data_IF_790709359656
#
_entry.id   IF_790709359656
#
_cell.length_a   1.000
_cell.length_b   1.000
_cell.length_c   1.000
_cell.angle_alpha   90.00
_cell.angle_beta   90.00
_cell.angle_gamma   90.00
#
_symmetry.space_group_name_H-M   'P 1'
#
loop_
_entity.id
_entity.type
_entity.pdbx_description
1 polymer ?
#
# COMPACT_ATOMS: atom_id res chain seq x y z
N UNK A 1 -12.20 9.43 3.92
CA UNK A 1 -11.93 10.48 3.34
C UNK A 1 -10.53 10.64 4.34
N UNK A 2 -9.35 10.49 3.87
CA UNK A 2 -7.76 10.52 4.49
C UNK A 2 -7.21 11.64 4.30
N UNK A 3 -6.69 12.51 4.89
CA UNK A 3 -5.64 13.77 4.29
C UNK A 3 -4.36 13.32 4.66
N UNK A 4 -3.36 13.62 3.49
CA UNK A 4 -2.01 13.25 3.17
C UNK A 4 -1.58 14.36 2.25
N UNK A 5 -0.35 15.16 3.31
CA UNK A 5 0.07 16.55 2.61
C UNK A 5 0.85 16.21 1.21
N UNK A 6 1.22 17.25 0.54
CA UNK A 6 2.02 16.86 -0.63
C UNK A 6 3.55 16.61 0.18
N UNK A 7 3.83 15.53 -1.15
CA UNK A 7 5.25 14.28 -0.35
C UNK A 7 5.05 13.75 0.76
N UNK A 8 3.84 13.74 1.43
CA UNK A 8 3.89 13.04 2.92
C UNK A 8 3.11 11.77 2.24
N UNK A 9 3.41 11.06 3.70
CA UNK A 9 3.25 9.18 3.44
C UNK A 9 2.09 8.97 4.56
N UNK A 10 1.25 7.95 4.20
CA UNK A 10 0.15 7.45 5.35
C UNK A 10 0.05 5.65 4.91
N UNK A 11 0.06 5.38 6.22
CA UNK A 11 0.48 3.94 6.91
C UNK A 11 -1.01 3.50 6.09
N UNK A 12 -0.83 2.60 5.17
CA UNK A 12 -1.87 1.40 4.87
C UNK A 12 -2.17 0.38 6.39
N UNK A 13 -2.85 0.53 7.46
CA UNK A 13 -3.01 0.10 8.52
C UNK A 13 -4.37 -0.92 8.39
N UNK A 14 -4.43 -1.67 9.62
CA UNK A 14 -6.00 -2.67 9.62
C UNK A 14 -6.82 -1.76 9.69
N UNK A 15 -6.77 -0.66 10.05
CA UNK A 15 -8.60 0.30 9.99
C UNK A 15 -9.00 0.93 9.00
N UNK A 16 -7.75 0.76 8.15
CA UNK A 16 -7.94 0.90 6.27
C UNK A 16 -8.76 -0.40 5.82
N UNK A 17 -7.81 -1.79 5.61
CA UNK A 17 -7.68 -3.00 5.16
C UNK A 17 -7.60 -3.70 5.93
N UNK A 18 -8.49 -4.69 6.15
CA UNK A 18 -8.37 -5.74 6.87
C UNK A 18 -9.48 -6.76 6.69
N UNK A 19 -8.94 -8.16 6.28
CA UNK A 19 -9.80 -9.14 6.26
C UNK A 19 -9.45 -10.43 6.80
N UNK A 20 -10.11 -11.33 7.07
CA UNK A 20 -9.87 -12.80 7.66
C UNK A 20 -10.49 -13.84 7.09
N UNK A 21 -10.16 -14.90 6.65
CA UNK A 21 -10.82 -15.85 6.37
C UNK A 21 -10.54 -17.81 6.97
N UNK A 22 -11.40 -18.33 7.19
CA UNK A 22 -10.64 -19.38 8.12
C UNK A 22 -10.33 -20.37 7.45
N UNK A 23 -8.83 -20.73 7.67
CA UNK A 23 -7.91 -21.42 7.59
C UNK A 23 -6.96 -21.28 6.45
N UNK A 24 -6.73 -19.86 6.06
CA UNK A 24 -6.07 -19.01 5.54
C UNK A 24 -5.33 -18.10 6.41
N UNK A 25 -3.89 -18.09 6.12
CA UNK A 25 -3.25 -16.98 6.94
C UNK A 25 -3.03 -15.73 6.36
N UNK A 26 -2.36 -15.08 7.05
CA UNK A 26 -2.59 -13.48 6.30
C UNK A 26 -1.45 -12.91 5.03
N UNK A 27 -0.77 -13.88 4.75
CA UNK A 27 0.13 -13.90 3.74
C UNK A 27 -0.97 -14.67 2.57
N UNK A 28 -1.89 -15.18 3.05
CA UNK A 28 -3.02 -15.90 1.73
C UNK A 28 -3.82 -15.06 1.35
N UNK A 29 -3.64 -14.21 2.15
CA UNK A 29 -4.84 -12.98 1.41
C UNK A 29 -4.13 -12.11 0.95
N UNK A 30 -4.28 -11.31 -0.21
CA UNK A 30 -4.11 -10.59 -1.73
C UNK A 30 -4.31 -9.30 -1.56
N UNK A 31 -4.31 -8.33 -1.51
CA UNK A 31 -4.48 -6.74 -2.04
C UNK A 31 -3.60 -6.56 -3.17
N UNK A 32 -4.61 -6.16 -4.10
CA UNK A 32 -4.02 -6.00 -5.66
C UNK A 32 -5.06 -4.49 -6.38
N UNK A 33 -4.13 -3.67 -6.21
CA UNK A 33 -4.39 -2.40 -7.20
C UNK A 33 -4.44 -2.80 -8.53
N UNK A 34 -5.86 -2.93 -9.35
CA UNK A 34 -6.33 -3.22 -10.57
C UNK A 34 -7.05 -2.69 -11.45
N UNK A 35 -7.80 -1.57 -10.90
CA UNK A 35 -8.33 -0.72 -11.42
C UNK A 35 -8.00 1.09 -10.68
N UNK A 36 -8.34 1.91 -11.60
CA UNK A 36 -8.41 3.20 -11.21
C UNK A 36 -6.69 3.08 -10.25
N UNK A 37 -5.93 3.26 -10.76
CA UNK A 37 -4.29 3.74 -9.86
C UNK A 37 -4.31 4.87 -9.75
N UNK A 38 -3.71 5.04 -8.50
CA UNK A 38 -3.15 6.41 -7.99
C UNK A 38 -2.50 7.35 -8.87
N UNK A 39 -2.93 8.59 -9.38
CA UNK A 39 -2.63 9.25 -10.11
C UNK A 39 -1.70 10.32 -9.18
N UNK A 40 -1.15 10.49 -8.13
CA UNK A 40 -0.67 11.40 -7.54
C UNK A 40 0.03 10.99 -6.48
N UNK A 41 0.34 9.79 -6.43
CA UNK A 41 1.35 9.20 -5.51
C UNK A 41 1.26 7.79 -5.61
N UNK A 42 1.17 6.95 -4.76
CA UNK A 42 1.99 5.72 -5.37
C UNK A 42 1.74 4.21 -3.78
N UNK A 43 1.67 3.30 -4.02
CA UNK A 43 1.89 2.03 -2.79
C UNK A 43 3.01 1.91 -2.44
N UNK A 44 3.56 1.60 -1.86
CA UNK A 44 5.28 1.15 -1.47
C UNK A 44 5.34 0.36 -0.43
N UNK A 45 5.91 -0.94 -0.14
CA UNK A 45 6.72 -1.31 0.81
C UNK A 45 7.68 -0.70 1.38
N UNK A 46 7.48 -0.25 2.56
CA UNK A 46 8.37 0.44 3.84
C UNK A 46 9.31 -0.07 4.43
N UNK A 47 10.69 -1.22 3.64
CA UNK A 47 11.22 -1.74 4.70
C UNK A 47 12.49 -1.49 5.24
N UNK A 48 13.00 -1.59 6.28
CA UNK A 48 14.04 -1.43 6.45
C UNK A 48 15.86 -2.60 5.90
N UNK A 49 16.18 -2.15 5.24
CA UNK A 49 17.07 -2.09 4.34
C UNK A 49 18.82 -2.06 5.02
N UNK A 50 19.38 -2.73 5.70
CA UNK A 50 20.64 -2.88 5.60
C UNK A 50 21.43 -2.09 4.55
N UNK A 51 22.44 -1.06 4.64
CA UNK A 51 22.94 -0.45 4.21
C UNK A 51 23.81 -0.96 2.58
N UNK A 52 24.32 -2.12 3.09
CA UNK A 52 25.08 -3.07 1.87
C UNK A 52 24.02 -3.37 1.27
N UNK A 53 22.70 -3.60 0.86
CA UNK A 53 22.00 -4.15 -0.16
C UNK A 53 21.93 -3.77 -1.24
N UNK A 54 22.03 -4.65 -2.21
CA UNK A 54 22.34 -4.44 -3.39
C UNK A 54 20.74 -3.19 -4.17
N UNK A 55 20.89 -2.25 -4.23
CA UNK A 55 20.05 -0.88 -4.53
C UNK A 55 18.66 -1.49 -5.94
N UNK A 56 18.29 -2.76 -6.15
CA UNK A 56 17.91 -2.84 -7.27
C UNK A 56 16.43 -2.69 -7.45
N UNK A 57 15.84 -2.45 -6.60
CA UNK A 57 14.36 -2.03 -7.09
C UNK A 57 13.78 -1.27 -5.50
N UNK A 58 14.30 0.01 -5.24
CA UNK A 58 13.52 0.11 -4.35
C UNK A 58 14.05 1.79 -3.72
N UNK A 59 13.71 2.70 -3.75
CA UNK A 59 13.93 4.50 -3.44
C UNK A 59 14.92 4.46 -2.19
N UNK A 60 15.74 4.26 -1.75
CA UNK A 60 16.38 4.59 -0.12
C UNK A 60 15.85 5.92 0.25
N UNK A 61 15.60 6.12 1.35
CA UNK A 61 14.85 7.03 2.18
C UNK A 61 15.59 7.57 3.34
N UNK A 62 15.96 8.79 3.59
CA UNK A 62 16.94 9.24 4.56
C UNK A 62 16.32 8.88 5.98
N UNK A 63 16.51 8.16 6.22
CA UNK A 63 15.69 7.33 7.59
C UNK A 63 15.92 6.05 7.41
N UNK A 64 16.34 5.20 6.69
CA UNK A 64 17.41 4.27 6.57
C UNK A 64 16.32 2.65 6.11
N UNK A 65 15.40 3.08 5.54
CA UNK A 65 13.93 2.60 5.13
C UNK A 65 14.11 2.53 3.51
N UNK A 66 13.84 1.48 2.52
CA UNK A 66 13.80 1.09 1.39
C UNK A 66 12.36 0.86 0.85
N UNK A 67 12.10 2.20 -0.36
CA UNK A 67 10.65 2.23 -0.31
C UNK A 67 10.64 1.95 -1.61
N UNK A 68 9.71 0.52 -1.81
CA UNK A 68 9.82 -0.63 -2.87
C UNK A 68 8.12 -0.53 -3.51
N UNK A 69 7.77 0.46 -4.87
CA UNK A 69 6.59 0.44 -5.17
C UNK A 69 5.92 -0.77 -5.48
N UNK A 70 4.40 -0.65 -5.24
CA UNK A 70 3.96 -1.98 -4.92
C UNK A 70 2.76 -1.85 -6.06
N UNK A 71 2.19 -2.74 -6.65
CA UNK A 71 0.42 -2.88 -6.64
C UNK A 71 -0.19 -4.03 -6.50
N UNK A 72 0.67 -4.83 -5.76
CA UNK A 72 0.14 -6.25 -4.74
C UNK A 72 0.73 -6.58 -3.27
N UNK A 73 -0.01 -6.55 -2.35
CA UNK A 73 0.75 -6.91 -1.20
C UNK A 73 -0.45 -7.56 -0.25
N UNK A 74 -0.09 -8.37 0.94
CA UNK A 74 -0.83 -9.07 2.10
C UNK A 74 -1.62 -8.80 2.96
N UNK A 75 -2.07 -9.32 3.53
CA UNK A 75 -2.31 -8.78 5.02
C UNK A 75 -1.65 -9.07 5.88
N UNK A 76 -0.43 -10.00 5.60
CA UNK A 76 0.56 -9.84 6.67
C UNK A 76 1.33 -8.80 6.42
N UNK A 77 1.78 -8.49 5.05
CA UNK A 77 1.82 -7.23 5.07
C UNK A 77 1.55 -5.72 5.72
N UNK A 78 0.36 -5.44 5.82
CA UNK A 78 -0.28 -4.57 6.22
C UNK A 78 0.10 -4.81 7.66
N UNK A 79 -0.12 -6.05 8.31
CA UNK A 79 -0.49 -6.13 10.25
C UNK A 79 1.09 -5.97 10.33
N UNK A 80 2.77 -6.52 9.75
CA UNK A 80 3.90 -5.67 10.04
C UNK A 80 4.26 -4.48 9.30
N UNK A 81 2.78 -3.63 9.30
CA UNK A 81 3.01 -2.20 9.26
C UNK A 81 3.93 -1.44 8.06
N UNK A 82 4.46 -2.19 7.32
CA UNK A 82 5.27 -2.20 5.91
C UNK A 82 4.41 -1.57 4.39
N UNK A 83 2.94 -1.19 4.36
CA UNK A 83 2.17 -0.98 3.64
C UNK A 83 2.12 0.91 3.45
N UNK A 84 2.28 1.40 2.50
CA UNK A 84 2.39 2.67 2.63
C UNK A 84 1.78 3.55 1.54
N UNK A 85 0.93 4.45 1.37
CA UNK A 85 0.43 5.66 0.25
C UNK A 85 1.52 6.52 0.58
N UNK A 86 2.15 6.72 -0.91
CA UNK A 86 3.75 8.18 -0.84
C UNK A 86 2.71 9.26 -2.06
N UNK A 87 2.70 10.27 -1.42
CA UNK A 87 2.05 11.02 -2.30
C UNK A 87 3.41 11.69 -3.02
N UNK A 88 3.26 12.23 -4.34
CA UNK A 88 4.22 12.76 -4.86
C UNK A 88 4.72 13.61 -4.87
N UNK A 89 3.92 14.75 -4.51
CA UNK A 89 4.43 16.41 -3.98
C UNK A 89 3.93 17.23 -5.09
N UNK A 90 3.35 16.52 -6.06
CA UNK A 90 2.61 17.30 -7.23
C UNK A 90 1.28 18.10 -6.61
N UNK A 91 1.07 19.33 -6.55
CA UNK A 91 -0.61 19.51 -6.24
C UNK A 91 -1.72 18.93 -6.44
N UNK A 92 -2.41 18.74 -6.08
CA UNK A 92 -3.53 17.94 -5.89
C UNK A 92 -4.58 18.08 -5.27
N UNK A 93 -5.87 18.17 -5.96
CA UNK A 93 -6.86 18.26 -4.79
C UNK A 93 -7.35 16.80 -3.87
N UNK A 94 -7.16 15.85 -4.75
CA UNK A 94 -7.68 14.71 -4.35
C UNK A 94 -6.77 13.40 -5.07
N UNK A 95 -6.65 11.85 -4.42
CA UNK A 95 -6.49 11.00 -5.49
C UNK A 95 -6.94 9.58 -4.84
N UNK A 96 -7.21 8.83 -6.04
CA UNK A 96 -8.22 7.71 -5.49
C UNK A 96 -7.93 6.25 -6.24
N UNK A 97 -7.76 5.43 -5.36
CA UNK A 97 -7.39 3.92 -6.15
C UNK A 97 -8.69 3.30 -5.68
N UNK A 98 -8.78 1.89 -5.97
CA UNK A 98 -9.62 0.92 -5.66
C UNK A 98 -7.92 -0.90 -5.10
N UNK A 99 -8.48 -1.20 -4.12
CA UNK A 99 -7.83 -2.72 -3.60
C UNK A 99 -9.20 -3.52 -3.95
N UNK A 100 -8.38 -4.73 -4.45
CA UNK A 100 -9.41 -5.81 -4.87
C UNK A 100 -8.70 -7.05 -4.05
N UNK A 101 -9.38 -7.47 -3.56
CA UNK A 101 -9.15 -8.17 -1.85
C UNK A 101 -9.00 -9.91 -3.19
N UNK A 102 -8.30 -10.75 -3.10
CA UNK A 102 -8.08 -12.13 -3.40
C UNK A 102 -7.71 -13.17 -2.11
N UNK A 103 -8.52 -14.34 -2.51
CA UNK A 103 -7.96 -15.64 -1.50
C UNK A 103 -7.69 -16.56 -2.48
N UNK A 104 -6.69 -17.15 -2.76
CA UNK A 104 -6.21 -18.27 -3.37
C UNK A 104 -6.85 -19.54 -3.47
N UNK A 105 -7.84 -19.86 -2.24
CA UNK A 105 -9.02 -20.82 -2.24
C UNK A 105 -10.55 -20.07 -2.23
N UNK A 106 -10.75 -19.05 -2.70
CA UNK A 106 -11.82 -18.59 -3.32
C UNK A 106 -12.14 -17.84 -4.16
N UNK A 107 -12.94 -17.78 -5.31
CA UNK A 107 -13.57 -16.80 -6.43
C UNK A 107 -14.54 -15.30 -5.76
N UNK A 108 -14.06 -15.61 -4.10
CA UNK A 108 -14.13 -14.26 -3.66
C UNK A 108 -13.47 -12.38 -3.82
N UNK A 109 -13.92 -11.80 -4.88
CA UNK A 109 -13.16 -10.60 -4.63
C UNK A 109 -13.83 -9.52 -4.13
N UNK A 110 -13.58 -8.51 -2.93
CA UNK A 110 -14.26 -7.76 -2.40
C UNK A 110 -13.20 -6.22 -2.92
N UNK A 111 -13.81 -5.39 -3.59
CA UNK A 111 -13.47 -4.22 -4.03
C UNK A 111 -13.37 -2.95 -2.78
N UNK A 112 -12.48 -2.42 -2.29
CA UNK A 112 -12.66 -0.88 -1.61
C UNK A 112 -11.85 -0.02 -2.16
N UNK A 113 -12.53 1.38 -2.15
CA UNK A 113 -11.73 1.98 -2.59
C UNK A 113 -11.07 3.06 -1.80
N UNK A 114 -10.62 3.36 -1.70
CA UNK A 114 -9.40 4.62 -0.98
C UNK A 114 -9.35 5.62 -1.98
N UNK A 115 -10.23 6.62 -0.82
CA UNK A 115 -10.07 8.52 -1.15
C UNK A 115 -9.00 8.93 -0.33
N UNK A 116 -7.87 9.69 -0.59
CA UNK A 116 -7.50 10.81 -0.63
C UNK A 116 -7.32 11.90 -0.82
N UNK A 117 -7.81 13.10 0.12
CA UNK A 117 -7.89 14.32 0.00
C UNK A 117 -6.94 15.01 0.63
N UNK A 118 -6.27 15.89 -0.43
CA UNK A 118 -4.76 16.43 -0.77
C UNK A 118 -5.22 18.35 -0.81
N UNK A 119 -6.49 18.97 -0.48
CA UNK A 119 -7.03 19.79 -0.31
C UNK A 119 -6.96 20.77 -1.72
#
# INVERSE_FOLDING_TARGET
>A
MVWVPEGGMLQITNRILQAEAPGASASEIIYKITQDHPQFGEVVLLVSMPADSPADKGQHLPDGRTATPTSTFTQQDINEGIVWYRHSGVPAQSDSFRFQEYLYKQSRSIAKRFIIDNG
#
